data_IF_768657016660
#
_entry.id   IF_768657016660
#
_cell.length_a   1.000
_cell.length_b   1.000
_cell.length_c   1.000
_cell.angle_alpha   90.00
_cell.angle_beta   90.00
_cell.angle_gamma   90.00
#
_symmetry.space_group_name_H-M   'P 1'
#
loop_
_entity.id
_entity.type
_entity.pdbx_description
1 polymer ?
#
# COMPACT_ATOMS: atom_id res chain seq x y z
N UNK A 1 17.88 17.07 -17.33
CA UNK A 1 16.70 17.41 -16.81
C UNK A 1 15.53 16.68 -17.49
N UNK A 2 15.47 16.68 -18.64
CA UNK A 2 14.14 15.95 -19.38
C UNK A 2 14.25 14.69 -19.01
N UNK A 3 15.03 13.40 -18.77
CA UNK A 3 15.12 12.68 -18.72
C UNK A 3 14.07 12.55 -16.59
N UNK A 4 14.24 13.43 -15.95
CA UNK A 4 14.25 13.21 -14.72
C UNK A 4 12.28 13.49 -14.62
N UNK A 5 12.15 14.81 -15.36
CA UNK A 5 10.45 14.95 -15.53
C UNK A 5 9.41 14.03 -16.05
N UNK A 6 10.33 13.39 -17.24
CA UNK A 6 9.90 11.98 -17.77
C UNK A 6 9.25 10.75 -16.80
N UNK A 7 10.47 10.65 -15.43
CA UNK A 7 10.88 9.47 -14.53
C UNK A 7 9.36 10.53 -13.44
N UNK A 8 9.27 11.24 -13.15
CA UNK A 8 8.36 11.82 -12.08
C UNK A 8 7.39 12.08 -12.57
N UNK A 9 6.96 11.88 -14.23
CA UNK A 9 5.10 11.85 -14.61
C UNK A 9 5.20 10.00 -14.87
N UNK A 10 6.26 9.51 -15.23
CA UNK A 10 5.89 8.12 -15.10
C UNK A 10 5.36 7.76 -14.23
N UNK A 11 5.92 8.03 -12.55
CA UNK A 11 5.63 7.86 -11.29
C UNK A 11 4.28 8.06 -10.59
N UNK A 12 4.14 9.70 -11.71
CA UNK A 12 2.60 9.92 -10.71
C UNK A 12 1.68 8.76 -11.47
N UNK A 13 1.90 8.70 -12.61
CA UNK A 13 0.72 7.67 -13.30
C UNK A 13 0.81 6.44 -12.82
N UNK A 14 2.01 5.76 -12.42
CA UNK A 14 1.77 4.68 -11.43
C UNK A 14 0.98 5.19 -10.31
N UNK A 15 0.92 6.39 -9.62
CA UNK A 15 0.44 5.92 -8.57
C UNK A 15 -1.47 6.02 -8.60
N UNK A 16 -1.42 6.77 -9.67
CA UNK A 16 -2.99 6.72 -9.87
C UNK A 16 -3.80 5.29 -10.47
N UNK A 17 -2.74 4.50 -10.87
CA UNK A 17 -3.15 3.31 -11.21
C UNK A 17 -3.10 2.59 -9.87
N UNK A 18 -2.40 2.64 -9.24
CA UNK A 18 -2.02 2.01 -7.49
C UNK A 18 -3.28 2.46 -6.83
N UNK A 19 -3.75 3.47 -7.03
CA UNK A 19 -4.58 4.56 -6.09
C UNK A 19 -6.44 3.81 -6.43
N UNK A 20 -6.40 3.64 -7.96
CA UNK A 20 -7.14 2.76 -8.37
C UNK A 20 -7.89 1.44 -7.97
N UNK A 21 -6.49 0.49 -8.47
CA UNK A 21 -6.48 -0.69 -7.91
C UNK A 21 -7.07 -0.98 -6.23
N UNK A 22 -6.37 0.12 -5.31
CA UNK A 22 -6.34 -0.03 -3.81
C UNK A 22 -8.18 0.37 -3.83
N UNK A 23 -8.97 0.60 -4.51
CA UNK A 23 -10.22 1.03 -4.05
C UNK A 23 -10.73 -0.51 -5.04
N UNK A 24 -10.69 -0.83 -6.07
CA UNK A 24 -10.97 -1.92 -6.24
C UNK A 24 -10.78 -3.09 -5.55
N UNK A 25 -9.66 -3.58 -5.27
CA UNK A 25 -9.62 -4.57 -3.79
C UNK A 25 -10.40 -4.41 -3.06
N UNK A 26 -10.84 -3.60 -2.18
CA UNK A 26 -11.57 -2.99 -1.28
C UNK A 26 -12.75 -3.40 -1.71
N UNK A 27 -13.32 -2.81 -2.49
CA UNK A 27 -14.87 -3.52 -3.56
C UNK A 27 -15.03 -4.71 -3.47
N UNK A 28 -13.82 -4.98 -4.17
CA UNK A 28 -13.20 -6.78 -4.08
C UNK A 28 -13.58 -7.87 -2.74
N UNK A 29 -12.81 -7.17 -1.69
CA UNK A 29 -13.03 -7.63 -0.37
C UNK A 29 -14.26 -7.67 0.20
N UNK A 30 -15.36 -6.41 0.34
CA UNK A 30 -16.64 -6.54 1.10
C UNK A 30 -17.57 -7.30 0.02
N UNK A 31 -17.38 -7.52 -0.69
CA UNK A 31 -18.24 -8.16 -1.72
C UNK A 31 -18.00 -10.34 -1.44
N UNK A 32 -16.80 -10.32 -1.06
CA UNK A 32 -16.55 -10.98 -0.55
C UNK A 32 -17.17 -11.89 0.69
N UNK A 33 -16.79 -10.92 1.97
CA UNK A 33 -17.54 -10.38 2.48
C UNK A 33 -18.62 -11.20 2.53
N UNK A 34 -19.41 -9.98 2.30
CA UNK A 34 -21.19 -10.41 1.91
C UNK A 34 -21.21 -11.73 1.47
N UNK A 35 -20.42 -12.51 0.35
CA UNK A 35 -20.70 -13.58 0.04
C UNK A 35 -20.18 -14.84 0.84
N UNK A 36 -19.92 -15.03 1.41
CA UNK A 36 -19.15 -15.38 2.81
C UNK A 36 -20.21 -15.20 3.89
N UNK A 37 -21.43 -14.75 3.83
CA UNK A 37 -22.47 -14.30 5.19
C UNK A 37 -21.89 -13.81 6.21
N UNK A 38 -20.68 -12.99 6.56
CA UNK A 38 -19.95 -12.37 7.69
C UNK A 38 -20.49 -10.87 7.70
N UNK A 39 -21.35 -10.47 6.24
CA UNK A 39 -21.70 -9.08 5.90
C UNK A 39 -23.29 -9.20 5.44
N UNK A 40 -23.90 -8.25 6.22
CA UNK A 40 -25.29 -8.40 5.50
C UNK A 40 -25.36 -7.58 4.01
N UNK A 41 -25.92 -7.98 3.07
CA UNK A 41 -26.76 -7.60 1.52
C UNK A 41 -26.24 -6.52 1.54
N UNK A 42 -26.43 -5.81 2.47
CA UNK A 42 -26.85 -4.30 2.19
C UNK A 42 -25.38 -2.94 3.08
N UNK A 43 -24.48 -4.04 3.81
CA UNK A 43 -23.67 -3.58 4.25
C UNK A 43 -22.68 -2.59 2.87
N UNK A 44 -22.60 -1.60 2.98
CA UNK A 44 -21.35 -1.08 2.14
C UNK A 44 -19.70 -1.16 2.78
N UNK A 45 -18.54 -0.70 2.11
CA UNK A 45 -17.81 -0.15 2.44
C UNK A 45 -17.50 0.78 3.46
N UNK A 46 -18.27 1.54 4.11
CA UNK A 46 -18.45 2.26 5.09
C UNK A 46 -18.72 1.88 6.17
N UNK A 47 -19.97 0.81 6.26
CA UNK A 47 -20.70 0.35 7.29
C UNK A 47 -19.93 -1.09 8.23
N UNK A 48 -19.16 -1.59 7.12
CA UNK A 48 -17.72 -3.06 6.98
C UNK A 48 -17.07 -2.30 8.22
N UNK A 49 -16.99 -0.86 8.35
CA UNK A 49 -15.01 -0.42 9.01
C UNK A 49 -14.22 -0.22 8.32
N UNK A 50 -14.74 -0.88 7.47
CA UNK A 50 -13.34 -0.95 6.30
C UNK A 50 -12.50 0.35 5.14
N UNK A 51 -13.34 1.65 5.60
CA UNK A 51 -13.29 2.30 4.75
C UNK A 51 -12.29 3.46 5.37
N UNK A 52 -11.83 3.32 6.50
CA UNK A 52 -11.09 3.85 7.16
C UNK A 52 -9.17 3.01 7.17
N UNK A 53 -9.34 2.07 7.11
CA UNK A 53 -8.31 1.06 6.13
C UNK A 53 -8.27 1.55 4.58
N UNK A 54 -8.76 1.38 3.97
CA UNK A 54 -8.82 2.01 2.30
C UNK A 54 -7.99 3.59 2.23
N UNK A 55 -8.72 4.81 3.04
CA UNK A 55 -7.97 5.70 3.23
C UNK A 55 -6.42 5.56 3.55
N UNK A 56 -6.60 4.63 4.52
CA UNK A 56 -4.95 4.88 5.28
C UNK A 56 -3.58 4.58 3.97
N UNK A 57 -4.28 3.64 3.00
CA UNK A 57 -3.64 3.02 1.95
C UNK A 57 -3.27 3.56 1.18
N UNK A 58 -4.98 4.48 0.71
CA UNK A 58 -4.07 5.48 -0.24
C UNK A 58 -3.42 6.58 0.19
N UNK A 59 -3.78 7.24 1.47
CA UNK A 59 -2.93 8.15 2.08
C UNK A 59 -1.49 7.76 1.73
N UNK A 60 -0.96 6.76 2.17
CA UNK A 60 0.46 6.48 2.35
C UNK A 60 0.76 6.52 0.53
N UNK A 61 -0.23 5.93 -0.43
CA UNK A 61 0.42 5.97 -1.63
C UNK A 61 0.54 7.66 -2.48
N UNK A 62 -0.31 8.21 -1.85
CA UNK A 62 -0.56 9.82 -2.59
C UNK A 62 1.12 10.59 -2.24
N UNK A 63 1.63 9.18 -1.32
CA UNK A 63 2.97 10.47 -0.77
C UNK A 63 3.85 9.81 -1.33
N UNK A 64 4.44 10.59 -2.35
CA UNK A 64 5.10 10.73 -3.40
C UNK A 64 6.17 11.36 -4.52
N UNK A 65 7.30 11.52 -5.02
CA UNK A 65 8.27 12.12 -5.58
C UNK A 65 7.20 12.86 -6.67
N UNK A 66 6.49 14.07 -6.59
CA UNK A 66 5.86 14.66 -8.15
C UNK A 66 6.93 15.84 -8.65
N UNK A 67 6.26 16.41 -9.33
CA UNK A 67 7.08 17.22 -10.41
C UNK A 67 6.79 18.68 -9.39
N UNK A 68 5.77 19.00 -8.69
CA UNK A 68 5.35 19.98 -7.87
C UNK A 68 6.29 20.16 -7.09
N UNK A 69 7.04 19.10 -6.56
CA UNK A 69 8.26 18.67 -5.47
C UNK A 69 9.60 18.92 -6.22
N UNK A 70 9.71 19.26 -6.96
CA UNK A 70 11.09 19.56 -8.17
C UNK A 70 11.63 20.82 -8.55
N UNK A 71 12.55 20.94 -7.62
CA UNK A 71 13.42 22.13 -7.19
C UNK A 71 13.44 22.32 -5.52
N UNK A 72 12.09 21.81 -4.80
CA UNK A 72 12.37 22.46 -3.44
C UNK A 72 13.56 21.86 -3.13
N UNK A 73 14.28 22.69 -2.14
CA UNK A 73 15.86 22.24 -1.26
C UNK A 73 15.51 22.11 0.25
N UNK A 74 15.54 21.40 0.73
CA UNK A 74 15.59 21.69 2.28
C UNK A 74 17.38 21.56 2.92
N UNK A 75 17.19 22.93 3.57
CA UNK A 75 18.60 22.83 4.15
C UNK A 75 19.06 22.71 5.42
N UNK A 76 19.51 21.67 5.63
CA UNK A 76 19.91 21.09 7.31
C UNK A 76 21.73 21.88 7.55
N UNK A 77 21.55 22.47 9.00
CA UNK A 77 22.79 23.36 9.07
C UNK A 77 23.69 22.22 10.42
N UNK A 78 24.34 21.56 10.16
CA UNK A 78 25.14 21.02 11.24
C UNK A 78 26.27 21.77 11.75
N UNK A 79 25.60 21.70 13.52
CA UNK A 79 26.11 23.08 14.05
C UNK A 79 27.60 22.45 14.38
N UNK A 80 27.44 21.10 14.53
CA UNK A 80 29.37 20.65 15.09
C UNK A 80 30.36 20.79 14.00
N UNK A 81 30.03 20.77 12.37
CA UNK A 81 31.17 21.09 11.38
C UNK A 81 30.85 21.66 10.64
N UNK A 82 29.96 22.93 11.13
CA UNK A 82 29.76 24.03 10.36
C UNK A 82 29.27 24.00 8.43
N UNK A 83 28.66 22.55 8.59
CA UNK A 83 28.57 22.19 7.21
C UNK A 83 27.00 22.43 7.04
N UNK A 84 26.67 22.64 5.54
CA UNK A 84 25.67 22.90 5.20
C UNK A 84 25.34 22.01 4.19
N UNK A 85 24.16 21.15 4.94
CA UNK A 85 23.92 19.97 3.54
C UNK A 85 22.50 20.18 2.85
N UNK A 86 22.51 20.39 1.69
CA UNK A 86 21.38 20.72 0.95
C UNK A 86 20.39 18.87 0.66
N UNK A 87 19.25 18.98 0.70
CA UNK A 87 18.49 17.53 0.43
C UNK A 87 17.69 18.01 -0.64
N UNK A 88 17.22 16.89 -1.87
CA UNK A 88 16.34 17.23 -2.62
C UNK A 88 15.07 17.05 -1.78
N UNK A 89 13.56 17.54 -1.57
CA UNK A 89 12.93 17.00 -1.33
C UNK A 89 12.28 16.01 -1.58
N UNK A 90 12.37 15.86 -3.11
CA UNK A 90 12.13 14.38 -3.62
C UNK A 90 12.58 13.10 -3.45
N UNK A 91 14.44 13.26 -2.57
CA UNK A 91 14.92 12.29 -2.33
C UNK A 91 14.39 11.66 -1.26
N UNK A 92 13.69 12.72 -0.21
CA UNK A 92 13.12 12.36 0.92
C UNK A 92 11.55 11.59 0.45
N UNK A 93 10.97 12.27 0.14
CA UNK A 93 9.70 11.68 -0.71
C UNK A 93 10.07 10.20 -1.33
N UNK A 94 10.85 10.29 -1.79
CA UNK A 94 11.53 8.94 -2.33
C UNK A 94 11.75 7.93 -1.53
N UNK A 95 12.39 7.75 -0.50
CA UNK A 95 12.69 6.83 0.50
C UNK A 95 11.46 6.64 1.30
N UNK A 96 10.19 8.05 1.60
CA UNK A 96 9.08 7.37 2.15
C UNK A 96 8.37 6.60 1.28
N UNK A 97 8.31 6.60 0.17
CA UNK A 97 7.52 6.15 -0.81
C UNK A 97 7.99 4.48 -0.92
N UNK A 98 9.21 3.97 -0.14
CA UNK A 98 9.35 2.83 -0.28
C UNK A 98 8.39 2.01 1.05
N UNK A 99 7.88 2.60 1.76
CA UNK A 99 6.79 1.95 2.70
C UNK A 99 5.69 1.58 1.65
N UNK A 100 5.89 1.85 0.32
CA UNK A 100 4.66 1.35 -0.35
C UNK A 100 4.39 -0.03 -0.86
N UNK A 101 6.10 -0.82 -0.96
CA UNK A 101 5.88 -2.15 -0.99
C UNK A 101 5.66 -3.42 0.34
N UNK A 102 5.08 -2.44 1.25
CA UNK A 102 4.18 -3.12 2.45
C UNK A 102 2.68 -3.93 2.02
N UNK A 103 2.28 -2.41 1.22
CA UNK A 103 0.26 -2.87 0.66
C UNK A 103 0.90 -3.34 0.00
N UNK A 104 1.81 -3.69 -0.94
CA UNK A 104 1.65 -4.42 -2.24
C UNK A 104 1.91 -6.12 -2.07
N UNK A 105 2.90 -6.19 -0.86
CA UNK A 105 3.79 -7.86 0.03
C UNK A 105 2.37 -8.15 0.56
N UNK A 106 1.37 -7.29 0.91
CA UNK A 106 0.25 -7.75 1.62
C UNK A 106 -0.98 -8.37 0.75
N UNK A 107 -1.17 -7.87 -0.56
CA UNK A 107 -2.24 -7.64 -1.79
C UNK A 107 -1.68 -9.41 -2.30
N UNK A 108 0.14 -9.37 -2.23
CA UNK A 108 0.34 -10.46 -3.04
C UNK A 108 -0.27 -11.64 -2.33
N UNK A 109 -0.07 -11.80 -0.87
CA UNK A 109 -0.33 -12.67 -0.10
C UNK A 109 -1.76 -13.00 0.04
N UNK A 110 -2.76 -12.16 0.30
CA UNK A 110 -4.07 -12.08 -0.02
C UNK A 110 -5.09 -12.94 -1.29
N UNK A 111 -3.90 -12.62 -2.78
CA UNK A 111 -4.20 -13.54 -3.65
C UNK A 111 -3.20 -14.74 -3.84
N UNK A 112 -2.52 -15.08 -2.57
CA UNK A 112 -2.07 -16.46 -2.70
C UNK A 112 -3.00 -17.60 -2.21
N UNK A 113 -3.33 -19.07 -3.11
CA UNK A 113 -3.82 -19.81 -3.03
C UNK A 113 -4.21 -20.29 -1.48
N UNK A 114 -2.82 -20.42 -0.39
CA UNK A 114 -2.62 -20.74 0.98
C UNK A 114 -3.59 -19.57 1.49
N UNK A 115 -4.16 -18.57 1.16
CA UNK A 115 -5.10 -17.78 1.76
C UNK A 115 -6.22 -18.04 1.51
N UNK A 116 -7.05 -18.30 0.61
CA UNK A 116 -8.05 -19.11 0.20
C UNK A 116 -8.92 -19.81 1.67
N UNK A 117 -10.47 -19.69 1.20
CA UNK A 117 -11.29 -20.52 2.56
C UNK A 117 -11.09 -21.55 2.60
N UNK A 118 -10.41 -22.46 1.50
CA UNK A 118 -10.46 -23.58 1.67
C UNK A 118 -9.70 -23.99 2.50
N UNK A 119 -8.47 -23.51 2.21
CA UNK A 119 -7.02 -23.70 3.42
C UNK A 119 -7.50 -23.43 4.56
N UNK A 120 -7.61 -22.74 4.89
CA UNK A 120 -8.26 -22.22 6.34
C UNK A 120 -9.37 -23.01 7.15
N UNK A 121 -10.14 -23.44 5.94
CA UNK A 121 -10.89 -24.78 6.78
C UNK A 121 -10.12 -25.96 6.77
N UNK A 122 -9.08 -26.09 6.07
CA UNK A 122 -8.50 -27.70 6.08
C UNK A 122 -7.72 -27.41 7.30
N UNK A 123 -6.63 -26.26 7.52
CA UNK A 123 -6.27 -25.75 8.53
C UNK A 123 -6.75 -26.34 9.63
N UNK A 124 -8.35 -25.54 10.26
CA UNK A 124 -8.71 -25.40 11.51
C UNK A 124 -9.05 -27.36 11.60
N UNK A 125 -9.09 -28.07 10.80
CA UNK A 125 -10.24 -29.72 11.03
C UNK A 125 -8.30 -30.47 11.56
N UNK A 126 -7.14 -29.56 10.86
CA UNK A 126 -6.05 -30.07 11.73
C UNK A 126 -5.28 -29.70 12.76
N UNK A 127 -6.04 -28.77 13.38
CA UNK A 127 -5.87 -27.89 14.54
C UNK A 127 -5.25 -26.79 14.10
N UNK A 128 -4.65 -26.49 13.02
CA UNK A 128 -3.15 -25.26 12.82
C UNK A 128 -4.10 -23.62 12.66
N UNK A 129 -3.55 -23.15 12.98
CA UNK A 129 -4.29 -21.58 12.50
C UNK A 129 -3.33 -21.19 11.03
N UNK A 130 -4.02 -20.51 10.27
CA UNK A 130 -3.70 -20.40 8.60
C UNK A 130 -3.42 -18.82 9.01
N UNK A 131 -1.83 -18.43 9.62
CA UNK A 131 -1.48 -17.12 10.12
C UNK A 131 -0.95 -16.05 8.73
N UNK A 132 -0.30 -15.15 8.43
CA UNK A 132 0.70 -14.62 7.66
C UNK A 132 1.66 -15.00 7.74
N UNK A 133 2.37 -15.63 8.94
CA UNK A 133 3.44 -16.31 9.00
C UNK A 133 3.41 -17.33 8.29
N UNK A 134 2.79 -18.09 8.38
CA UNK A 134 2.04 -19.52 7.32
C UNK A 134 2.42 -19.45 5.83
N UNK A 135 1.66 -18.19 5.51
CA UNK A 135 1.71 -17.99 4.08
C UNK A 135 2.91 -17.63 3.92
N UNK A 136 3.84 -16.88 4.69
CA UNK A 136 5.20 -16.10 3.93
C UNK A 136 6.03 -17.77 3.99
N UNK A 137 5.76 -18.28 4.92
CA UNK A 137 6.76 -19.76 5.14
C UNK A 137 6.60 -20.57 3.45
N UNK A 138 5.31 -20.65 3.39
CA UNK A 138 4.47 -21.58 2.02
C UNK A 138 4.80 -21.06 0.75
N UNK A 139 4.99 -19.70 0.60
CA UNK A 139 5.88 -19.06 -0.41
C UNK A 139 7.44 -18.95 -1.28
#
# INVERSE_FOLDING_TARGET
MFQQLICLYTISISVLILVTFIIFRYQYYVNLLQLTLKLNANDNLYTSGKFESMITDILLVIIHPNILTHGITMQSYNYENELRTSYALNDLLTCISLIRIFPLLMWVMLMSSYYSNRSHHLCQIHGFEVDSMFVIRAL
#
